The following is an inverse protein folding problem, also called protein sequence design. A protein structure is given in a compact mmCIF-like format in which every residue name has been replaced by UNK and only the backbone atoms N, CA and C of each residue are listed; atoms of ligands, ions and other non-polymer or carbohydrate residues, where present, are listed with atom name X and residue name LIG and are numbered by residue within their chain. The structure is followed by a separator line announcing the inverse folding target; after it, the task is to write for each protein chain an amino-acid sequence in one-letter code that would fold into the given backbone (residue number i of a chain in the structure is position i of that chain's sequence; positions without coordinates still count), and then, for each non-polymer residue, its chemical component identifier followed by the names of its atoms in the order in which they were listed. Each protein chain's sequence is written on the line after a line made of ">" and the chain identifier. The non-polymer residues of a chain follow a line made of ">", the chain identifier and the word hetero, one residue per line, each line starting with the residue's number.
data_IF_732758344526
#
_entry.id   IF_732758344526
#
_cell.length_a   1.000
_cell.length_b   1.000
_cell.length_c   1.000
_cell.angle_alpha   90.00
_cell.angle_beta   90.00
_cell.angle_gamma   90.00
#
_symmetry.space_group_name_H-M   'P 1'
#
loop_
_entity.id
_entity.type
_entity.pdbx_description
1 polymer ?
#
# COMPACT_ATOMS: atom_id res chain seq x y z
N UNK A 1 3.60 -2.54 13.26
CA UNK A 1 4.20 -2.89 12.06
C UNK A 1 5.35 -1.28 12.45
N UNK A 2 6.04 -1.64 12.05
CA UNK A 2 7.45 -0.62 12.06
C UNK A 2 7.04 0.90 10.94
N UNK A 3 7.04 1.72 11.47
CA UNK A 3 6.65 2.93 10.52
C UNK A 3 8.55 4.01 10.81
N UNK A 4 9.00 4.28 10.26
CA UNK A 4 9.84 5.69 9.66
C UNK A 4 9.96 6.42 8.77
N UNK A 5 9.72 7.62 9.94
CA UNK A 5 9.48 9.04 9.18
C UNK A 5 10.77 9.98 9.19
N UNK A 6 10.80 10.60 7.66
CA UNK A 6 12.15 10.67 7.33
C UNK A 6 11.73 11.91 6.19
N UNK A 7 12.64 12.31 5.88
CA UNK A 7 12.54 13.38 4.93
C UNK A 7 12.68 13.01 3.50
N UNK A 8 13.06 11.79 2.95
CA UNK A 8 13.75 11.46 1.67
C UNK A 8 12.60 10.47 1.00
N UNK A 9 12.11 9.55 1.53
CA UNK A 9 11.19 8.56 1.21
C UNK A 9 10.30 8.48 1.57
N UNK A 10 9.09 8.80 0.88
CA UNK A 10 8.85 8.75 -0.41
C UNK A 10 9.06 10.18 -0.92
N UNK A 11 8.77 10.40 -2.42
CA UNK A 11 8.97 11.66 -2.58
C UNK A 11 7.70 12.66 -2.46
N UNK A 12 8.34 14.40 -2.50
CA UNK A 12 7.29 14.98 -1.49
C UNK A 12 5.37 14.26 -2.68
N UNK A 13 4.65 14.90 -2.24
CA UNK A 13 3.38 14.80 -2.18
C UNK A 13 2.88 13.69 -1.88
N UNK A 14 3.47 12.12 -1.46
CA UNK A 14 2.95 11.24 -1.23
C UNK A 14 3.48 10.84 0.36
N UNK A 15 2.60 10.60 1.24
CA UNK A 15 2.51 10.58 2.42
C UNK A 15 3.55 9.34 3.09
N UNK A 16 3.44 8.08 2.51
CA UNK A 16 4.10 6.62 2.56
C UNK A 16 4.12 6.13 1.80
N UNK A 17 5.42 4.94 2.05
CA UNK A 17 5.50 3.85 1.05
C UNK A 17 5.89 2.88 2.07
N UNK A 18 5.19 1.91 1.93
CA UNK A 18 5.73 0.40 1.79
C UNK A 18 6.48 -0.78 1.32
N UNK A 19 7.47 -0.82 1.92
CA UNK A 19 8.97 -1.71 1.09
C UNK A 19 9.00 -2.86 2.37
N UNK A 20 8.64 -3.69 1.96
CA UNK A 20 8.37 -5.64 2.62
C UNK A 20 8.42 -5.16 3.50
N UNK A 21 6.72 -4.72 4.02
CA UNK A 21 6.46 -4.57 5.29
C UNK A 21 6.72 -3.30 6.16
N UNK A 22 7.73 -2.65 5.99
CA UNK A 22 8.22 -1.55 6.84
C UNK A 22 7.81 -0.31 5.82
N UNK A 23 7.07 0.80 6.78
CA UNK A 23 6.55 2.22 6.33
C UNK A 23 7.61 3.11 6.33
N UNK A 24 7.91 3.54 5.09
CA UNK A 24 8.05 5.18 5.13
C UNK A 24 7.27 6.11 4.84
N UNK A 25 7.50 7.15 5.95
CA UNK A 25 6.53 8.04 5.78
C UNK A 25 7.14 9.19 5.98
N UNK A 26 6.59 10.43 5.65
CA UNK A 26 7.71 11.73 5.24
C UNK A 26 7.17 12.40 6.82
N UNK A 27 7.93 13.06 7.35
CA UNK A 27 8.23 13.70 8.22
C UNK A 27 6.81 14.28 8.77
N UNK A 28 6.54 15.83 7.58
CA UNK A 28 5.38 16.20 7.40
C UNK A 28 3.73 15.74 7.62
N UNK A 29 3.88 14.12 7.60
CA UNK A 29 2.56 13.55 7.58
C UNK A 29 2.28 12.96 8.75
N UNK A 30 3.26 13.19 9.64
CA UNK A 30 3.34 11.98 11.26
C UNK A 30 2.39 13.09 12.09
N UNK A 31 1.71 11.89 12.65
CA UNK A 31 1.78 10.97 12.69
C UNK A 31 0.64 10.28 11.73
N UNK A 32 0.70 9.20 11.04
CA UNK A 32 -0.27 8.44 10.47
C UNK A 32 -1.49 8.21 11.07
N UNK A 33 -2.54 8.32 9.67
CA UNK A 33 -3.72 8.22 10.14
C UNK A 33 -3.73 6.54 10.55
N UNK A 34 -4.85 6.13 11.43
CA UNK A 34 -4.91 5.01 11.42
C UNK A 34 -5.65 4.16 9.84
N UNK A 35 -6.37 5.11 9.35
CA UNK A 35 -6.43 4.50 7.96
C UNK A 35 -5.50 4.02 7.08
N UNK A 36 -4.69 5.07 7.19
CA UNK A 36 -3.60 4.98 6.48
C UNK A 36 -2.61 4.04 6.43
N UNK A 37 -2.74 3.38 8.20
CA UNK A 37 -1.66 2.16 8.61
C UNK A 37 -2.21 1.42 8.58
N UNK A 38 -3.87 1.12 8.65
CA UNK A 38 -4.84 0.09 8.17
C UNK A 38 -4.23 -0.40 6.35
N UNK A 39 -4.14 0.67 5.87
CA UNK A 39 -3.92 0.68 4.23
C UNK A 39 -2.57 -0.34 3.66
N UNK A 40 -1.70 0.52 4.52
CA UNK A 40 -0.46 -0.58 4.76
C UNK A 40 -0.32 -1.48 5.34
N UNK A 41 -1.01 -2.21 6.18
CA UNK A 41 -0.89 -2.90 6.91
C UNK A 41 -1.69 -4.27 5.71
N UNK A 42 -2.61 -3.69 4.95
CA UNK A 42 -3.40 -4.78 4.04
C UNK A 42 -2.47 -5.04 3.16
N UNK A 43 -1.60 -4.10 2.86
CA UNK A 43 -0.56 -4.75 1.79
C UNK A 43 0.50 -5.68 1.82
N UNK A 44 0.79 -4.95 3.13
CA UNK A 44 1.83 -6.14 4.43
C UNK A 44 1.16 -8.02 3.65
N UNK A 45 0.11 -7.75 4.19
CA UNK A 45 -0.55 -9.12 4.34
C UNK A 45 -0.37 -9.71 2.73
N UNK A 46 -0.85 -8.78 1.98
CA UNK A 46 -0.90 -9.19 -0.02
C UNK A 46 0.69 -9.40 -0.37
N UNK A 47 1.29 -8.66 0.85
CA UNK A 47 3.36 -8.93 0.23
C UNK A 47 3.27 -10.52 0.42
N UNK A 48 3.11 -10.67 1.91
CA UNK A 48 3.48 -12.26 2.17
C UNK A 48 2.68 -13.07 1.82
N UNK A 49 1.97 -13.24 1.36
CA UNK A 49 0.81 -14.11 0.45
C UNK A 49 2.02 -14.46 -0.78
N UNK A 50 2.22 -13.32 -1.48
CA UNK A 50 3.04 -13.52 -2.49
C UNK A 50 4.96 -13.45 -2.42
N UNK A 51 5.22 -13.49 -1.62
CA UNK A 51 6.53 -13.52 -1.15
C UNK A 51 7.60 -12.22 -1.76
N UNK A 52 6.76 -11.46 -1.19
CA UNK A 52 6.81 -10.12 -1.58
C UNK A 52 7.76 -9.86 -3.15
N UNK A 53 8.27 -10.38 -3.75
CA UNK A 53 9.12 -10.40 -4.76
C UNK A 53 7.68 -10.65 -5.79
N UNK A 54 7.07 -11.39 -5.65
CA UNK A 54 5.97 -11.79 -6.56
C UNK A 54 4.84 -10.95 -6.56
N UNK A 55 4.37 -10.09 -5.40
CA UNK A 55 3.81 -8.96 -4.58
C UNK A 55 3.96 -7.87 -6.11
N UNK A 56 5.14 -7.42 -5.76
CA UNK A 56 5.79 -6.07 -6.89
C UNK A 56 5.94 -6.67 -8.14
N UNK A 57 6.12 -8.00 -8.70
CA UNK A 57 5.98 -8.36 -10.03
C UNK A 57 4.54 -8.28 -10.43
N UNK A 58 3.45 -8.76 -9.37
CA UNK A 58 2.21 -8.68 -10.05
C UNK A 58 1.70 -7.34 -10.29
N UNK A 59 1.91 -6.31 -9.28
CA UNK A 59 1.86 -5.17 -9.05
C UNK A 59 2.18 -4.19 -10.33
N UNK A 60 3.27 -4.81 -10.85
CA UNK A 60 4.06 -3.82 -11.71
C UNK A 60 3.06 -4.45 -12.87
N UNK A 61 2.91 -6.06 -13.35
CA UNK A 61 2.16 -6.20 -14.33
C UNK A 61 0.79 -5.87 -14.35
N UNK A 62 0.23 -5.99 -13.08
CA UNK A 62 -1.08 -5.17 -13.77
C UNK A 62 -1.37 -3.42 -13.64
N UNK A 63 -0.39 -2.67 -12.97
CA UNK A 63 0.04 -1.33 -13.67
C UNK A 63 0.02 -1.49 -14.96
N UNK A 64 0.80 -1.60 -15.50
CA UNK A 64 1.26 -1.87 -17.11
C UNK A 64 -0.33 -1.83 -17.90
N UNK A 65 -0.57 -3.24 -17.42
CA UNK A 65 -1.71 -3.41 -18.20
C UNK A 65 -2.59 -2.61 -18.18
N UNK A 66 -3.61 -1.98 -17.05
CA UNK A 66 -4.40 -0.94 -16.59
C UNK A 66 -3.91 -0.02 -17.18
N UNK A 67 -3.05 0.74 -17.51
CA UNK A 67 -2.43 1.86 -18.20
C UNK A 67 -3.45 1.89 -19.97
N UNK A 68 -3.45 1.00 -20.26
CA UNK A 68 -4.00 0.71 -21.73
C UNK A 68 -5.88 0.31 -21.85
N UNK A 69 -6.55 0.64 -20.33
CA UNK A 69 -7.67 0.64 -19.91
C UNK A 69 -8.15 1.75 -19.62
N UNK A 70 -9.39 1.82 -19.58
CA UNK A 70 -10.33 3.20 -18.89
C UNK A 70 -10.03 3.45 -17.58
N UNK A 71 -10.17 4.41 -17.03
CA UNK A 71 -9.98 4.29 -15.00
C UNK A 71 -8.78 4.93 -15.10
N UNK A 72 -8.49 4.96 -13.47
CA UNK A 72 -7.33 4.90 -12.92
C UNK A 72 -6.70 3.85 -12.51
N UNK A 73 -5.45 3.47 -13.91
CA UNK A 73 -4.89 2.55 -13.61
C UNK A 73 -4.03 2.11 -12.42
N UNK A 74 -3.82 3.16 -11.34
CA UNK A 74 -2.92 3.19 -10.02
C UNK A 74 -4.35 2.42 -9.11
N UNK A 75 -5.61 2.89 -9.40
CA UNK A 75 -6.54 2.58 -8.19
C UNK A 75 -7.18 1.39 -8.44
N UNK A 76 -7.47 1.01 -10.16
CA UNK A 76 -7.63 -0.57 -10.13
C UNK A 76 -6.67 -1.81 -10.20
N UNK A 77 -5.71 -1.61 -10.07
CA UNK A 77 -4.70 -2.78 -9.51
C UNK A 77 -5.27 -3.07 -8.54
N UNK A 78 -5.39 -4.86 -8.35
CA UNK A 78 -6.01 -6.05 -7.74
C UNK A 78 -5.97 -5.16 -6.04
N UNK A 79 -4.33 -5.23 -5.82
CA UNK A 79 -4.11 -4.82 -4.32
C UNK A 79 -4.64 -3.48 -3.78
N UNK A 80 -4.63 -2.53 -5.03
CA UNK A 80 -5.02 -1.42 -4.28
C UNK A 80 -6.41 -1.38 -4.44
N UNK A 81 -7.20 -1.80 -5.29
CA UNK A 81 -8.67 -2.01 -4.81
C UNK A 81 -8.84 -2.72 -3.55
N UNK A 82 -8.43 -3.87 -3.37
CA UNK A 82 -8.42 -4.20 -1.95
C UNK A 82 -8.38 -2.95 -0.99
N UNK A 83 -7.16 -2.82 -0.58
CA UNK A 83 -6.25 -1.66 0.48
C UNK A 83 -7.91 -0.51 0.30
N UNK A 84 -7.83 0.17 -0.93
CA UNK A 84 -8.45 0.96 -0.63
C UNK A 84 -10.29 1.02 -0.04
N UNK A 85 -10.80 0.03 -0.52
CA UNK A 85 -12.11 -0.49 -0.41
C UNK A 85 -12.39 -0.80 1.19
N UNK A 86 -11.27 -1.17 1.88
CA UNK A 86 -11.28 -2.15 3.09
C UNK A 86 -10.61 -1.15 3.94
N UNK A 87 -9.38 -0.02 3.46
CA UNK A 87 -9.24 0.51 4.24
C UNK A 87 -9.57 1.41 6.03
N UNK A 88 -11.01 1.15 5.63
CA UNK A 88 -11.25 1.87 6.59
C UNK A 88 -12.07 1.09 7.67
N UNK A 89 -12.18 -0.20 7.42
CA UNK A 89 -12.57 -1.34 8.19
C UNK A 89 -11.65 -1.45 9.27
N UNK A 90 -11.86 -0.68 10.83
CA UNK A 90 -10.88 -1.34 12.01
C UNK A 90 -10.40 -3.13 11.67
N UNK A 91 -9.73 -3.48 12.32
CA UNK A 91 -9.31 -4.87 12.34
C UNK A 91 -9.28 -5.58 10.85
N UNK A 92 -9.31 -5.06 10.17
CA UNK A 92 -9.48 -5.87 8.63
C UNK A 92 -8.23 -7.01 8.64
N UNK A 93 -6.89 -6.23 8.85
CA UNK A 93 -5.76 -7.54 8.56
C UNK A 93 -6.28 -8.75 9.64
N UNK A 94 -6.95 -8.62 10.59
CA UNK A 94 -7.56 -9.78 11.21
C UNK A 94 -8.51 -11.06 10.48
N UNK A 95 -9.17 -10.33 9.78
CA UNK A 95 -10.50 -11.19 9.36
C UNK A 95 -9.93 -11.59 7.97
N UNK A 96 -9.34 -10.91 7.34
CA UNK A 96 -8.57 -11.25 5.92
C UNK A 96 -8.08 -12.53 5.77
N UNK A 97 -8.85 -13.11 4.76
CA UNK A 97 -8.50 -14.44 4.51
C UNK A 97 -7.19 -14.65 3.01
#
# INVERSE_FOLDING_TARGET
>A
MKIIYNNIIPFPGFAAINLFGVIFARKEYRPLSETTVNHEAIHTEQMKELLYVGFYLCYLIEWVVRLFMKGNAYRNISFEREAYNCQHIPGYVQIRQ
#
